data_IF_178201024239
#
_entry.id   IF_178201024239
#
_cell.length_a   1.000
_cell.length_b   1.000
_cell.length_c   1.000
_cell.angle_alpha   90.00
_cell.angle_beta   90.00
_cell.angle_gamma   90.00
#
_symmetry.space_group_name_H-M   'P 1'
#
loop_
_entity.id
_entity.type
_entity.pdbx_description
1 polymer ?
#
# COMPACT_ATOMS: atom_id res chain seq x y z
N UNK A 1 22.15 19.52 14.78
CA UNK A 1 22.96 18.11 14.82
C UNK A 1 21.55 17.14 14.78
N UNK A 2 21.48 16.03 14.07
CA UNK A 2 20.51 15.22 13.86
C UNK A 2 20.61 14.29 15.05
N UNK A 3 19.87 13.41 15.67
CA UNK A 3 19.34 12.81 16.50
C UNK A 3 20.28 11.88 15.67
N UNK A 4 20.53 11.25 14.62
CA UNK A 4 21.47 9.79 14.06
C UNK A 4 22.80 10.07 14.49
N UNK A 5 23.48 11.21 14.50
CA UNK A 5 24.37 11.96 13.92
C UNK A 5 25.29 11.41 16.29
N UNK A 6 24.48 12.03 17.10
CA UNK A 6 24.45 11.68 18.34
C UNK A 6 24.66 10.66 18.76
N UNK A 7 23.75 9.47 18.58
CA UNK A 7 23.62 8.26 18.49
C UNK A 7 24.80 7.40 17.75
N UNK A 8 25.17 8.16 16.58
CA UNK A 8 26.39 7.08 15.82
C UNK A 8 27.83 7.74 16.46
N UNK A 9 27.94 8.93 17.13
CA UNK A 9 28.74 9.01 18.11
C UNK A 9 29.18 8.47 19.20
N UNK A 10 27.77 8.29 19.81
CA UNK A 10 27.80 7.75 21.22
C UNK A 10 28.30 6.19 21.33
N UNK A 11 28.07 5.66 19.94
CA UNK A 11 28.48 4.28 19.58
C UNK A 11 29.47 4.14 19.67
N UNK A 12 30.24 4.85 18.75
CA UNK A 12 31.75 4.66 18.62
C UNK A 12 32.55 4.87 19.41
N UNK A 13 32.23 5.94 20.31
CA UNK A 13 32.90 6.20 21.50
C UNK A 13 32.52 5.63 22.80
N UNK A 14 31.51 4.79 23.03
CA UNK A 14 31.15 3.63 23.67
C UNK A 14 32.30 2.21 23.35
N UNK A 15 32.25 1.71 21.85
CA UNK A 15 33.17 0.77 21.74
C UNK A 15 35.00 1.23 21.76
N UNK A 16 34.62 2.56 22.07
CA UNK A 16 36.44 3.10 22.51
C UNK A 16 36.84 2.82 23.79
N UNK A 17 35.42 2.73 24.74
CA UNK A 17 35.61 2.37 26.05
C UNK A 17 35.54 3.64 26.93
N UNK A 18 35.01 4.93 25.95
CA UNK A 18 35.08 6.29 26.65
C UNK A 18 33.86 6.25 27.67
N UNK A 19 34.02 6.64 28.92
CA UNK A 19 32.66 6.99 29.79
C UNK A 19 31.81 7.79 29.75
N UNK A 20 30.84 7.20 29.60
CA UNK A 20 29.23 8.11 29.36
C UNK A 20 29.26 9.61 29.67
N UNK A 21 29.65 9.97 31.14
CA UNK A 21 30.10 11.51 31.60
C UNK A 21 31.45 12.06 30.47
N UNK A 22 32.51 11.49 30.20
CA UNK A 22 33.30 11.98 28.95
C UNK A 22 33.14 12.18 28.05
N UNK A 23 31.85 11.52 26.94
CA UNK A 23 31.09 11.41 26.00
C UNK A 23 30.31 12.21 26.14
N UNK A 24 29.96 12.82 27.18
CA UNK A 24 28.63 13.73 27.64
C UNK A 24 29.44 15.18 27.65
N UNK A 25 30.05 15.16 28.21
CA UNK A 25 31.35 16.59 28.19
C UNK A 25 31.97 16.98 26.71
N UNK A 26 32.47 15.99 26.30
CA UNK A 26 32.58 15.83 24.58
C UNK A 26 31.41 16.74 23.88
N UNK A 27 30.20 15.95 24.06
CA UNK A 27 29.19 16.66 23.08
C UNK A 27 28.84 17.90 23.31
N UNK A 28 28.97 18.06 24.75
CA UNK A 28 28.23 19.69 25.28
C UNK A 28 29.44 20.51 24.87
N UNK A 29 30.25 20.06 25.00
CA UNK A 29 31.95 21.26 24.38
C UNK A 29 31.88 21.28 23.31
N UNK A 30 30.72 20.66 22.22
CA UNK A 30 30.95 20.94 21.03
C UNK A 30 29.89 21.44 20.57
N UNK A 31 28.38 20.86 20.88
CA UNK A 31 26.91 21.39 20.69
C UNK A 31 26.13 21.97 21.46
N UNK A 32 26.98 22.28 22.52
CA UNK A 32 26.20 23.27 23.69
C UNK A 32 24.62 22.58 24.15
N UNK A 33 24.02 23.86 24.33
CA UNK A 33 21.96 23.25 24.45
C UNK A 33 21.53 22.40 23.40
N UNK A 34 22.11 21.81 22.41
CA UNK A 34 22.02 20.86 21.58
C UNK A 34 22.19 20.20 21.33
N UNK A 35 23.12 19.63 22.53
CA UNK A 35 23.66 18.19 22.91
C UNK A 35 22.26 17.72 23.72
N UNK A 36 22.52 16.03 23.23
CA UNK A 36 21.45 15.12 24.06
C UNK A 36 21.77 14.94 25.87
N UNK A 37 20.78 14.78 26.46
CA UNK A 37 20.83 15.13 27.94
C UNK A 37 21.90 13.62 28.20
N UNK A 38 22.62 14.39 29.63
CA UNK A 38 23.28 13.35 30.11
C UNK A 38 22.79 11.87 30.25
N UNK A 39 21.53 11.74 30.50
CA UNK A 39 20.40 11.02 30.85
C UNK A 39 20.09 9.77 29.53
N UNK A 40 20.48 10.48 28.40
CA UNK A 40 20.20 10.24 26.95
C UNK A 40 21.34 9.57 26.76
N UNK A 41 22.41 9.78 26.69
CA UNK A 41 23.93 9.65 26.66
C UNK A 41 24.35 8.24 27.39
N UNK A 42 24.05 8.35 28.43
CA UNK A 42 24.25 7.33 29.98
C UNK A 42 23.45 5.77 29.72
N UNK A 43 22.29 5.95 28.74
CA UNK A 43 21.21 5.16 28.80
C UNK A 43 21.87 4.49 27.09
N UNK A 44 21.71 4.90 26.26
CA UNK A 44 22.57 4.47 24.87
C UNK A 44 23.68 4.04 25.11
N UNK A 45 24.88 4.86 25.89
CA UNK A 45 25.98 4.01 26.03
C UNK A 45 26.23 2.77 26.54
N UNK A 46 24.89 2.33 27.58
CA UNK A 46 24.94 1.13 28.45
C UNK A 46 24.25 -0.10 26.95
N UNK A 47 23.10 0.76 26.11
CA UNK A 47 22.52 -0.43 25.29
C UNK A 47 23.51 -0.73 24.45
N UNK A 48 24.78 0.09 23.66
CA UNK A 48 25.61 -0.16 22.78
C UNK A 48 26.56 -1.38 23.45
N UNK A 49 26.91 -1.03 24.82
CA UNK A 49 28.08 -2.01 25.46
C UNK A 49 26.98 -3.48 25.82
N UNK A 50 25.73 -3.25 25.69
CA UNK A 50 25.23 -4.74 25.73
C UNK A 50 24.33 -5.44 24.92
N UNK A 51 25.47 -4.63 23.55
CA UNK A 51 25.59 -5.44 22.29
C UNK A 51 24.13 -4.86 21.54
N UNK A 52 23.45 -3.54 21.90
CA UNK A 52 22.56 -3.44 20.90
C UNK A 52 23.37 -2.78 19.81
N UNK A 53 22.98 -2.75 18.13
CA UNK A 53 23.71 -2.45 17.22
C UNK A 53 22.66 -1.51 16.17
N UNK A 54 21.55 -1.13 16.33
CA UNK A 54 20.84 -0.09 15.80
C UNK A 54 20.90 0.73 16.04
N UNK A 55 20.63 2.07 15.13
CA UNK A 55 20.67 3.43 15.48
C UNK A 55 19.14 4.00 14.87
N UNK A 56 19.16 3.13 14.10
CA UNK A 56 17.19 3.47 13.36
C UNK A 56 16.27 3.44 14.53
N UNK A 57 15.34 4.55 14.48
CA UNK A 57 14.27 3.99 15.02
C UNK A 57 13.63 2.60 15.04
N UNK A 58 13.47 1.49 15.46
CA UNK A 58 12.65 0.26 15.44
C UNK A 58 10.95 1.27 15.25
N UNK A 59 10.41 0.38 13.77
CA UNK A 59 9.17 0.77 13.52
C UNK A 59 8.48 0.72 14.66
N UNK A 60 7.84 2.19 15.09
CA UNK A 60 7.16 2.16 16.42
C UNK A 60 5.72 1.41 16.61
N UNK A 61 5.36 0.59 17.24
CA UNK A 61 4.01 -0.06 17.09
C UNK A 61 2.84 0.84 16.84
N UNK A 62 2.03 2.03 16.31
CA UNK A 62 1.00 2.41 16.28
C UNK A 62 0.36 1.81 17.04
N UNK A 63 -0.97 2.73 17.78
CA UNK A 63 -1.64 2.13 18.07
C UNK A 63 -2.64 0.51 17.00
N UNK A 64 -2.68 -0.53 17.44
CA UNK A 64 -3.04 -1.02 16.91
C UNK A 64 -4.59 -0.93 17.02
N UNK A 65 -5.02 -0.43 15.50
CA UNK A 65 -6.61 -0.50 15.09
C UNK A 65 -7.31 -1.53 15.36
N UNK A 66 -8.29 -2.10 16.33
CA UNK A 66 -8.38 -3.12 16.83
C UNK A 66 -9.81 -3.71 15.92
N UNK A 67 -10.15 -2.87 15.34
CA UNK A 67 -11.24 -2.94 14.17
C UNK A 67 -10.74 -3.46 12.87
N UNK A 68 -9.44 -2.99 12.69
CA UNK A 68 -9.42 -4.10 11.22
C UNK A 68 -8.65 -5.44 11.45
N UNK A 69 -9.44 -6.12 12.00
CA UNK A 69 -9.37 -7.47 12.02
C UNK A 69 -9.20 -8.53 10.92
N UNK A 70 -8.50 -9.49 10.69
CA UNK A 70 -9.12 -10.37 9.25
C UNK A 70 -10.39 -10.64 9.02
N UNK A 71 -11.00 -10.76 10.48
CA UNK A 71 -12.52 -11.39 10.62
C UNK A 71 -13.32 -9.98 9.82
N UNK A 72 -12.90 -8.82 10.46
CA UNK A 72 -13.93 -7.56 9.43
C UNK A 72 -13.64 -7.47 8.51
N UNK A 73 -12.31 -7.74 7.98
CA UNK A 73 -12.10 -7.06 6.08
C UNK A 73 -12.49 -8.69 5.65
N UNK A 74 -12.38 -9.86 6.10
CA UNK A 74 -13.35 -10.91 5.34
C UNK A 74 -14.73 -10.58 4.98
N UNK A 75 -15.43 -9.92 5.86
CA UNK A 75 -16.50 -9.73 5.97
C UNK A 75 -17.36 -8.16 5.40
N UNK A 76 -16.40 -7.45 5.51
CA UNK A 76 -16.25 -6.09 4.57
C UNK A 76 -16.15 -6.63 2.85
N UNK A 77 -15.14 -7.93 2.73
CA UNK A 77 -15.15 -8.24 1.50
C UNK A 77 -16.13 -9.43 1.06
N UNK A 78 -16.61 -10.05 1.80
CA UNK A 78 -17.98 -10.91 1.80
C UNK A 78 -19.34 -9.79 0.89
N UNK A 79 -19.37 -8.32 1.92
CA UNK A 79 -20.11 -7.88 1.26
C UNK A 79 -20.60 -7.05 0.05
N UNK A 80 -18.82 -6.61 -0.36
CA UNK A 80 -18.87 -6.00 -1.73
C UNK A 80 -18.80 -7.37 -3.22
N UNK A 81 -18.73 -8.18 -2.55
CA UNK A 81 -18.58 -9.45 -3.62
C UNK A 81 -20.19 -9.74 -3.56
N UNK A 82 -20.91 -9.50 -2.91
CA UNK A 82 -22.52 -9.66 -3.17
C UNK A 82 -23.71 -8.84 -3.70
N UNK A 83 -23.04 -7.53 -2.96
CA UNK A 83 -23.32 -6.23 -3.91
C UNK A 83 -22.18 -5.62 -4.03
N UNK A 84 -21.47 -5.44 -5.58
CA UNK A 84 -20.36 -4.21 -6.03
C UNK A 84 -20.61 -2.72 -5.85
N UNK A 85 -22.24 -2.76 -5.83
CA UNK A 85 -22.54 -0.96 -5.29
C UNK A 85 -22.85 -0.88 -3.88
N UNK A 86 -23.02 -1.61 -2.84
CA UNK A 86 -22.78 -1.24 -1.63
C UNK A 86 -22.16 -0.17 -0.96
N UNK A 87 -22.66 0.55 -0.74
CA UNK A 87 -22.46 1.98 0.01
C UNK A 87 -21.78 1.92 1.53
N UNK A 88 -20.99 2.57 1.31
CA UNK A 88 -19.61 2.59 3.02
C UNK A 88 -21.33 2.94 4.00
N UNK A 89 -21.97 3.83 4.09
CA UNK A 89 -22.79 3.66 5.20
C UNK A 89 -23.85 2.20 5.33
N UNK A 90 -24.30 1.21 4.54
CA UNK A 90 -24.84 -0.02 3.98
C UNK A 90 -24.06 -0.63 4.92
N UNK A 91 -22.67 -1.10 4.57
CA UNK A 91 -21.39 -1.76 5.22
C UNK A 91 -21.24 -1.39 6.52
N UNK A 92 -21.26 -0.13 6.87
CA UNK A 92 -21.00 0.31 8.73
C UNK A 92 -22.18 -0.40 9.19
N UNK A 93 -23.66 -0.13 8.62
CA UNK A 93 -24.59 -0.59 9.21
C UNK A 93 -24.27 -2.45 9.93
N UNK A 94 -23.93 -2.71 8.72
CA UNK A 94 -24.45 -4.36 8.64
C UNK A 94 -22.92 -4.84 9.61
N UNK A 95 -21.64 -4.31 9.44
CA UNK A 95 -20.59 -4.69 10.02
C UNK A 95 -20.17 -4.34 11.34
N UNK A 96 -21.34 -3.24 11.90
CA UNK A 96 -20.83 -2.13 12.81
C UNK A 96 -19.70 -1.01 13.46
N UNK A 97 -18.94 -1.54 12.05
CA UNK A 97 -17.02 -0.37 11.90
C UNK A 97 -17.64 1.24 11.24
N UNK A 98 -16.77 1.84 11.97
CA UNK A 98 -16.84 3.51 12.10
C UNK A 98 -16.45 3.44 10.47
N UNK A 99 -16.67 4.31 9.87
CA UNK A 99 -16.72 4.66 8.25
C UNK A 99 -15.36 4.98 7.86
N UNK A 100 -14.46 5.67 8.78
CA UNK A 100 -13.16 5.08 8.49
C UNK A 100 -12.40 3.94 8.02
N UNK A 101 -12.90 3.06 9.33
CA UNK A 101 -12.41 1.80 9.30
C UNK A 101 -12.90 1.03 7.93
N UNK A 102 -14.04 1.20 7.58
CA UNK A 102 -14.68 0.43 6.29
C UNK A 102 -13.99 0.89 5.48
N UNK A 103 -13.66 2.20 4.80
CA UNK A 103 -13.01 2.68 4.09
C UNK A 103 -11.89 2.66 3.69
N UNK A 104 -10.93 1.89 5.25
CA UNK A 104 -9.59 1.96 4.98
C UNK A 104 -9.46 0.38 4.30
N UNK A 105 -10.33 -0.25 4.89
CA UNK A 105 -10.60 -1.96 4.84
C UNK A 105 -10.60 -1.76 3.07
N UNK A 106 -11.19 -1.08 2.41
CA UNK A 106 -11.83 -0.90 1.01
C UNK A 106 -10.53 -0.34 -0.04
N UNK A 107 -9.87 0.51 0.71
CA UNK A 107 -8.51 1.57 0.01
C UNK A 107 -7.41 0.07 0.09
N UNK A 108 -7.03 0.16 1.85
CA UNK A 108 -5.60 -0.13 1.83
C UNK A 108 -5.74 -1.78 2.21
N UNK A 109 -6.18 -2.40 2.32
CA UNK A 109 -6.25 -3.60 2.49
C UNK A 109 -7.33 -4.94 1.39
N UNK A 110 -8.05 -3.93 0.82
CA UNK A 110 -8.99 -4.27 -0.08
C UNK A 110 -7.93 -4.19 -1.86
N UNK A 111 -7.85 -3.25 -1.33
CA UNK A 111 -7.19 -2.18 -2.90
C UNK A 111 -8.17 -2.28 -3.73
N UNK A 112 -9.41 -1.68 -3.59
CA UNK A 112 -10.47 -1.23 -4.45
C UNK A 112 -10.47 -0.07 -4.57
N UNK A 113 -11.41 0.27 -5.37
CA UNK A 113 -11.30 1.62 -5.48
C UNK A 113 -13.04 1.82 -6.51
N UNK A 114 -14.03 2.98 -5.81
CA UNK A 114 -14.99 3.28 -6.49
C UNK A 114 -14.83 3.45 -7.92
N UNK A 115 -15.29 3.29 -8.73
CA UNK A 115 -15.90 3.42 -10.34
C UNK A 115 -16.90 3.65 -10.51
N UNK A 116 -17.58 4.55 -11.22
CA UNK A 116 -18.62 4.81 -11.55
C UNK A 116 -19.55 4.03 -12.62
N UNK A 117 -20.42 3.64 -12.47
CA UNK A 117 -21.31 2.66 -13.72
C UNK A 117 -21.43 3.55 -14.70
N UNK A 118 -21.32 2.70 -15.92
CA UNK A 118 -21.34 3.22 -17.44
C UNK A 118 -22.32 2.97 -18.32
N UNK A 119 -23.00 4.49 -18.52
CA UNK A 119 -24.57 4.44 -19.40
C UNK A 119 -24.82 3.38 -20.25
N UNK A 120 -25.79 2.21 -20.15
CA UNK A 120 -26.06 1.24 -21.05
C UNK A 120 -27.57 2.09 -21.85
N UNK A 121 -27.19 2.24 -23.22
CA UNK A 121 -28.08 3.02 -23.83
C UNK A 121 -29.61 1.92 -23.68
N UNK A 122 -29.74 0.88 -23.82
CA UNK A 122 -30.60 -0.51 -23.77
C UNK A 122 -30.21 -1.48 -23.07
N UNK A 123 -31.62 -1.78 -22.13
CA UNK A 123 -31.57 -3.24 -21.16
C UNK A 123 -32.14 -4.34 -22.98
N UNK A 124 -30.94 -5.14 -22.87
CA UNK A 124 -30.80 -6.02 -23.95
C UNK A 124 -31.72 -7.45 -23.45
N UNK A 125 -32.38 -8.05 -24.14
CA UNK A 125 -33.09 -8.99 -23.26
C UNK A 125 -31.75 -10.24 -24.25
N UNK A 126 -31.89 -11.60 -23.65
CA UNK A 126 -30.95 -12.97 -23.45
C UNK A 126 -31.00 -13.21 -25.20
N UNK A 127 -31.57 -12.80 -25.84
CA UNK A 127 -32.09 -13.33 -26.88
C UNK A 127 -31.56 -12.31 -28.16
N UNK A 128 -32.03 -11.11 -27.59
CA UNK A 128 -30.72 -9.77 -28.27
C UNK A 128 -29.42 -10.32 -27.97
N UNK A 129 -29.03 -10.81 -27.15
CA UNK A 129 -27.17 -10.48 -26.53
C UNK A 129 -26.94 -11.77 -27.67
N UNK A 130 -27.41 -12.78 -27.76
CA UNK A 130 -26.93 -13.74 -28.14
C UNK A 130 -26.80 -13.78 -29.91
N UNK A 131 -28.26 -12.66 -30.38
CA UNK A 131 -28.23 -12.69 -31.66
C UNK A 131 -26.89 -11.09 -32.52
N UNK A 132 -26.92 -10.47 -31.39
CA UNK A 132 -25.61 -9.70 -31.74
C UNK A 132 -24.17 -10.45 -31.88
N UNK A 133 -24.52 -11.19 -30.94
CA UNK A 133 -22.67 -12.03 -30.75
C UNK A 133 -22.96 -12.98 -31.89
N UNK A 134 -23.77 -13.53 -32.48
CA UNK A 134 -24.04 -14.04 -33.45
C UNK A 134 -23.51 -13.51 -35.05
N UNK A 135 -24.04 -12.19 -35.13
CA UNK A 135 -23.58 -11.12 -36.17
C UNK A 135 -22.77 -10.69 -36.34
N UNK A 136 -22.00 -10.69 -35.10
CA UNK A 136 -20.47 -9.79 -34.73
C UNK A 136 -19.40 -10.79 -34.93
N UNK A 137 -19.91 -12.53 -34.80
CA UNK A 137 -19.14 -13.56 -34.86
C UNK A 137 -18.85 -13.53 -36.93
N UNK A 138 -19.90 -13.65 -37.38
CA UNK A 138 -19.96 -13.63 -38.82
C UNK A 138 -19.27 -12.46 -39.36
N UNK A 139 -19.41 -10.96 -39.05
CA UNK A 139 -18.96 -9.86 -39.72
C UNK A 139 -17.72 -10.46 -39.67
N UNK A 140 -16.98 -10.80 -38.25
CA UNK A 140 -15.57 -10.57 -38.27
C UNK A 140 -14.94 -11.97 -39.11
N UNK A 141 -15.32 -12.72 -39.30
CA UNK A 141 -15.01 -13.97 -39.81
C UNK A 141 -15.11 -13.35 -41.52
N UNK A 142 -15.86 -12.63 -41.95
CA UNK A 142 -15.71 -11.89 -43.21
C UNK A 142 -14.58 -10.78 -43.47
N UNK A 143 -14.30 -10.10 -42.55
CA UNK A 143 -13.35 -9.09 -42.64
C UNK A 143 -11.69 -10.08 -42.57
N UNK A 144 -12.02 -10.79 -41.67
CA UNK A 144 -10.54 -12.10 -41.94
C UNK A 144 -10.71 -12.87 -42.99
N UNK A 145 -11.29 -13.20 -43.37
CA UNK A 145 -11.45 -13.51 -45.22
C UNK A 145 -11.47 -12.82 -46.17
N UNK A 146 -11.66 -11.07 -46.30
CA UNK A 146 -11.79 -10.28 -46.87
C UNK A 146 -9.95 -9.50 -46.64
N UNK A 147 -9.63 -9.93 -45.62
CA UNK A 147 -8.45 -9.36 -45.71
C UNK A 147 -7.21 -10.23 -46.08
N UNK A 148 -7.39 -11.83 -45.73
CA UNK A 148 -6.60 -12.53 -46.26
C UNK A 148 -6.56 -13.02 -48.03
N UNK A 149 -8.11 -12.33 -48.32
CA UNK A 149 -8.21 -12.15 -49.72
C UNK A 149 -6.69 -11.19 -50.45
N UNK A 150 -7.43 -9.97 -49.97
CA UNK A 150 -5.97 -8.95 -49.86
C UNK A 150 -4.78 -8.99 -50.02
N UNK A 151 -4.02 -9.74 -48.48
CA UNK A 151 -2.73 -9.94 -48.68
C UNK A 151 -2.71 -11.14 -49.65
N UNK A 152 -3.31 -11.81 -50.40
CA UNK A 152 -2.70 -12.86 -50.92
C UNK A 152 -2.68 -12.40 -52.52
N UNK A 153 -3.60 -10.98 -53.04
CA UNK A 153 -3.48 -10.21 -53.84
C UNK A 153 -1.84 -9.54 -53.93
N UNK A 154 -1.44 -9.26 -52.86
CA UNK A 154 -0.64 -8.09 -52.90
C UNK A 154 0.51 -8.90 -52.54
N UNK A 155 0.77 -10.44 -52.83
CA UNK A 155 1.95 -11.24 -52.53
C UNK A 155 2.37 -11.56 -53.98
N UNK A 156 1.37 -11.10 -55.29
CA UNK A 156 1.33 -11.82 -56.71
C UNK A 156 1.96 -10.83 -57.54
N UNK A 157 2.09 -9.47 -57.33
CA UNK A 157 2.65 -8.25 -57.63
C UNK A 157 3.89 -8.36 -57.77
N UNK A 158 4.90 -8.77 -58.18
CA UNK A 158 6.29 -8.56 -57.99
C UNK A 158 6.62 -9.58 -59.45
N UNK A 159 6.73 -9.46 -60.27
CA UNK A 159 7.31 -9.72 -61.59
C UNK A 159 7.00 -8.97 -62.53
#
# INVERSE_FOLDING_TARGET
MNKKKFLFYIKVRTALNISAGAIYDELYSVCGDQAPSYTTVKRWAKWFREGGEEIEDEARPGRPVTETTFENIEQVHLLIDDDPHITIEEVQEQTGLSHDTVRRIITDHLNLKKTTARYIPKDLTDFQRAERVRICKQNLAKFQEESDQIDALSVTDVG
#
